data_IF_892030396171
#
_entry.id   IF_892030396171
#
_cell.length_a   1.000
_cell.length_b   1.000
_cell.length_c   1.000
_cell.angle_alpha   90.00
_cell.angle_beta   90.00
_cell.angle_gamma   90.00
#
_symmetry.space_group_name_H-M   'P 1'
#
loop_
_entity.id
_entity.type
_entity.pdbx_description
1 polymer ?
#
# COMPACT_ATOMS: atom_id res chain seq x y z
N UNK A 1 -2.14 17.42 3.06
CA UNK A 1 -2.99 16.40 2.62
C UNK A 1 -4.01 17.03 1.94
N UNK A 2 -4.03 18.62 1.27
CA UNK A 2 -5.18 18.89 0.39
C UNK A 2 -4.24 18.70 -0.87
N UNK A 3 -3.09 18.97 -1.57
CA UNK A 3 -2.36 18.45 -2.97
C UNK A 3 -2.43 16.45 -2.74
N UNK A 4 -1.89 15.73 -1.88
CA UNK A 4 -2.30 14.24 -1.64
C UNK A 4 -3.59 14.48 -2.22
N UNK A 5 -4.73 14.84 -1.73
CA UNK A 5 -6.05 14.58 -2.21
C UNK A 5 -6.44 14.67 -3.43
N UNK A 6 -6.25 15.98 -4.06
CA UNK A 6 -6.01 16.50 -5.18
C UNK A 6 -5.38 15.51 -6.20
N UNK A 7 -4.27 14.89 -6.07
CA UNK A 7 -3.99 13.87 -6.98
C UNK A 7 -4.23 12.34 -7.13
N UNK A 8 -4.64 12.11 -5.68
CA UNK A 8 -5.71 10.58 -5.73
C UNK A 8 -6.79 11.34 -6.08
N UNK A 9 -7.73 11.85 -6.37
CA UNK A 9 -8.82 12.27 -6.74
C UNK A 9 -8.43 12.27 -8.54
N UNK A 10 -7.23 13.22 -9.52
CA UNK A 10 -6.94 13.13 -10.44
C UNK A 10 -6.23 11.64 -10.98
N UNK A 11 -5.82 10.88 -10.13
CA UNK A 11 -5.82 9.37 -10.51
C UNK A 11 -6.74 8.56 -10.48
N UNK A 12 -7.95 8.82 -9.50
CA UNK A 12 -9.49 8.02 -9.51
C UNK A 12 -10.03 8.37 -10.61
N UNK A 13 -9.60 9.71 -11.54
CA UNK A 13 -10.45 9.83 -12.49
C UNK A 13 -9.62 9.44 -13.61
N UNK A 14 -8.69 9.14 -13.98
CA UNK A 14 -7.66 8.69 -14.85
C UNK A 14 -8.27 7.22 -14.52
N UNK A 15 -8.63 6.45 -13.45
CA UNK A 15 -8.83 5.04 -13.79
C UNK A 15 -9.81 4.63 -14.35
N UNK A 16 -11.05 5.85 -13.65
CA UNK A 16 -12.68 5.82 -14.54
C UNK A 16 -12.64 5.78 -16.06
N UNK A 17 -11.66 6.67 -16.28
CA UNK A 17 -11.58 7.00 -18.07
C UNK A 17 -11.08 5.88 -18.43
N UNK A 18 -9.64 5.36 -18.02
CA UNK A 18 -8.68 3.73 -18.36
C UNK A 18 -9.91 2.88 -18.36
N UNK A 19 -10.98 2.83 -17.55
CA UNK A 19 -11.72 1.36 -17.83
C UNK A 19 -12.54 1.22 -18.62
N UNK A 20 -12.58 2.82 -19.68
CA UNK A 20 -13.75 2.64 -21.12
C UNK A 20 -12.49 1.52 -22.17
N UNK A 21 -11.97 1.75 -21.73
CA UNK A 21 -10.82 1.68 -22.91
C UNK A 21 -9.86 0.74 -22.74
N UNK A 22 -10.08 -0.87 -23.09
CA UNK A 22 -9.49 -2.24 -22.94
C UNK A 22 -7.68 -1.67 -22.74
N UNK A 23 -7.43 -0.88 -23.95
CA UNK A 23 -6.15 -0.91 -24.54
C UNK A 23 -5.30 0.00 -23.44
N UNK A 24 -6.46 0.79 -22.85
CA UNK A 24 -5.73 2.23 -21.40
C UNK A 24 -5.40 1.19 -20.43
N UNK A 25 -5.77 0.55 -20.46
CA UNK A 25 -6.23 -0.11 -19.23
C UNK A 25 -4.49 -1.30 -19.06
N UNK A 26 -3.89 -1.61 -20.23
CA UNK A 26 -2.73 -1.86 -20.36
C UNK A 26 -1.49 -1.29 -19.68
N UNK A 27 -1.91 0.34 -19.72
CA UNK A 27 -0.50 1.14 -19.66
C UNK A 27 -1.39 1.95 -18.12
N UNK A 28 -1.71 1.86 -17.65
CA UNK A 28 -2.55 2.81 -16.77
C UNK A 28 -1.89 2.71 -15.65
N UNK A 29 -0.76 1.77 -15.01
CA UNK A 29 -0.23 2.06 -13.79
C UNK A 29 1.03 3.16 -14.48
N UNK A 30 1.75 2.82 -15.35
CA UNK A 30 2.96 3.75 -15.75
C UNK A 30 2.74 5.42 -16.06
N UNK A 31 0.95 5.24 -16.72
CA UNK A 31 0.46 6.49 -16.88
C UNK A 31 -0.06 7.19 -15.98
N UNK A 32 -0.70 6.50 -14.87
CA UNK A 32 -0.80 7.58 -13.85
C UNK A 32 0.17 7.87 -12.73
N UNK A 33 1.59 6.96 -12.81
CA UNK A 33 2.94 7.23 -12.00
C UNK A 33 3.35 8.25 -12.93
N UNK A 34 2.98 8.59 -14.27
CA UNK A 34 3.95 9.51 -14.53
C UNK A 34 3.24 11.00 -14.54
N UNK A 35 1.66 10.63 -14.20
CA UNK A 35 0.54 11.62 -13.92
C UNK A 35 0.92 12.17 -12.76
N UNK A 36 0.89 11.69 -11.80
CA UNK A 36 1.17 12.01 -10.52
C UNK A 36 2.68 12.55 -10.47
N UNK A 37 3.51 11.80 -10.39
CA UNK A 37 4.94 12.19 -10.25
C UNK A 37 4.75 14.11 -11.41
N UNK A 38 4.41 14.47 -12.12
CA UNK A 38 4.63 15.47 -13.00
C UNK A 38 3.58 16.33 -12.34
N UNK A 39 2.54 16.33 -11.65
CA UNK A 39 1.48 17.27 -11.23
C UNK A 39 2.55 17.18 -9.45
N UNK A 40 3.00 16.51 -9.27
CA UNK A 40 3.06 16.66 -7.86
C UNK A 40 3.88 17.75 -8.17
N UNK A 41 5.32 17.77 -8.56
CA UNK A 41 6.36 18.53 -9.55
C UNK A 41 5.86 20.06 -9.43
N UNK A 42 4.62 20.19 -10.43
CA UNK A 42 4.25 20.83 -10.81
C UNK A 42 3.12 21.74 -9.67
N UNK A 43 2.82 21.02 -8.83
CA UNK A 43 2.05 21.84 -7.70
C UNK A 43 3.26 22.48 -6.95
N UNK A 44 4.55 22.04 -6.47
CA UNK A 44 5.68 22.74 -5.82
C UNK A 44 5.67 23.86 -6.54
N UNK A 45 5.63 24.16 -7.36
CA UNK A 45 6.08 25.30 -8.72
C UNK A 45 4.47 26.65 -7.57
N UNK A 46 3.57 26.03 -7.65
CA UNK A 46 2.40 26.56 -7.72
C UNK A 46 2.06 27.16 -6.04
N UNK A 47 2.36 26.22 -5.24
CA UNK A 47 2.03 26.06 -3.98
C UNK A 47 2.96 26.38 -3.02
N UNK A 48 4.69 26.36 -3.28
CA UNK A 48 5.28 25.92 -2.62
C UNK A 48 6.34 25.20 -2.24
N UNK A 49 7.38 24.94 -1.41
CA UNK A 49 8.29 23.87 -1.59
C UNK A 49 7.16 22.81 -0.22
N UNK A 50 7.23 21.64 -0.92
CA UNK A 50 6.53 20.72 0.10
C UNK A 50 7.01 19.10 -0.10
N UNK A 51 6.73 17.88 0.50
CA UNK A 51 7.59 16.82 0.13
C UNK A 51 6.66 16.15 -1.05
N UNK A 52 6.74 16.80 -2.06
CA UNK A 52 6.84 16.01 -3.78
C UNK A 52 6.52 14.63 -3.58
N UNK A 53 7.65 13.92 -3.48
CA UNK A 53 7.54 11.94 -3.31
C UNK A 53 6.26 11.68 -2.42
N UNK A 54 6.13 12.31 -0.96
CA UNK A 54 4.91 11.73 -0.12
C UNK A 54 3.53 12.40 -0.79
N UNK A 55 3.33 13.25 -1.84
CA UNK A 55 2.41 13.79 -2.40
C UNK A 55 1.93 12.84 -3.17
N UNK A 56 2.74 12.17 -4.09
CA UNK A 56 3.12 11.38 -5.31
C UNK A 56 2.35 10.02 -4.96
N UNK A 57 3.53 9.20 -3.62
CA UNK A 57 3.18 8.26 -2.89
C UNK A 57 1.62 8.03 -2.57
N UNK A 58 1.13 9.26 -1.80
CA UNK A 58 -0.28 9.35 -1.36
C UNK A 58 -1.16 8.88 -2.74
N UNK A 59 -1.17 9.57 -3.98
CA UNK A 59 -2.02 9.58 -4.78
C UNK A 59 -2.01 8.19 -5.83
N UNK A 60 -0.81 7.26 -5.63
CA UNK A 60 -0.79 6.13 -5.99
C UNK A 60 -1.01 5.10 -5.17
N UNK A 61 -1.42 5.08 -3.81
CA UNK A 61 -0.78 4.08 -3.12
C UNK A 61 -1.66 3.17 -3.18
N UNK A 62 -2.85 3.17 -4.23
CA UNK A 62 -3.68 2.06 -4.55
C UNK A 62 -3.72 1.08 -5.23
N UNK A 63 -2.54 1.83 -6.54
CA UNK A 63 -1.55 1.15 -7.65
C UNK A 63 -0.57 -0.28 -7.19
N UNK A 64 -0.13 0.57 -6.14
CA UNK A 64 0.78 -0.17 -5.46
C UNK A 64 0.52 -1.71 -5.24
N UNK A 65 1.37 -2.95 -5.73
CA UNK A 65 0.18 -4.29 -6.11
C UNK A 65 1.31 -5.16 -4.83
N UNK A 66 0.57 -4.23 -3.44
CA UNK A 66 0.95 -4.59 -2.00
C UNK A 66 0.14 -5.72 -1.68
N UNK A 67 -1.11 -6.15 -1.79
CA UNK A 67 -1.82 -6.78 -1.58
C UNK A 67 -1.29 -7.90 -1.93
N UNK A 68 -1.63 -8.11 -3.72
CA UNK A 68 -0.97 -8.79 -4.77
C UNK A 68 0.53 -9.52 -4.65
N UNK A 69 1.34 -8.71 -3.47
CA UNK A 69 2.82 -9.34 -3.63
C UNK A 69 2.59 -9.82 -1.94
N UNK A 70 1.41 -9.64 -0.75
CA UNK A 70 1.32 -10.30 -0.30
C UNK A 70 0.80 -11.66 -0.31
N UNK A 71 -0.35 -11.69 -1.24
CA UNK A 71 -1.13 -12.83 -1.22
C UNK A 71 -0.01 -13.82 -2.01
N UNK A 72 0.91 -13.70 -3.20
CA UNK A 72 1.65 -14.12 -3.88
C UNK A 72 2.84 -15.02 -3.10
N UNK A 73 3.28 -13.88 -2.05
CA UNK A 73 4.25 -14.86 -0.41
C UNK A 73 3.02 -15.93 0.00
N UNK A 74 1.95 -15.63 -0.20
CA UNK A 74 1.31 -16.78 1.06
C UNK A 74 1.22 -17.62 0.01
N UNK A 75 0.89 -18.00 -1.09
CA UNK A 75 0.89 -18.53 -2.23
C UNK A 75 2.01 -19.71 -2.45
N UNK A 76 2.86 -18.97 -2.42
CA UNK A 76 4.34 -19.31 -2.65
C UNK A 76 4.53 -20.30 -1.62
N UNK A 77 4.34 -19.97 -0.15
CA UNK A 77 4.20 -20.80 0.91
C UNK A 77 3.66 -21.78 1.21
N UNK A 78 2.23 -21.59 1.00
CA UNK A 78 1.71 -22.72 0.56
C UNK A 78 1.27 -23.80 -0.27
N UNK A 79 2.50 -23.43 -1.21
CA UNK A 79 3.31 -24.73 -2.55
C UNK A 79 2.14 -24.69 -3.56
N UNK A 80 1.39 -23.06 -3.83
CA UNK A 80 0.51 -22.40 -4.76
C UNK A 80 1.68 -22.42 -5.47
N UNK A 81 2.61 -22.96 -6.30
CA UNK A 81 3.91 -22.44 -6.97
C UNK A 81 3.31 -21.67 -8.16
N UNK A 82 2.46 -22.32 -9.00
CA UNK A 82 2.40 -21.76 -10.35
C UNK A 82 1.59 -20.31 -10.23
N UNK A 83 0.15 -19.76 -9.25
CA UNK A 83 -0.49 -18.80 -9.26
C UNK A 83 0.59 -18.00 -8.29
N UNK A 84 1.54 -18.32 -7.67
CA UNK A 84 2.35 -17.28 -6.56
C UNK A 84 3.53 -16.57 -7.24
N UNK A 85 3.95 -17.41 -8.13
CA UNK A 85 4.81 -16.70 -9.21
C UNK A 85 4.26 -15.84 -10.36
N UNK A 86 2.84 -16.28 -10.78
CA UNK A 86 2.53 -15.66 -11.47
C UNK A 86 1.56 -14.17 -11.07
N UNK A 87 1.79 -14.37 -9.62
CA UNK A 87 1.25 -12.67 -9.02
C UNK A 87 2.42 -12.14 -9.09
N UNK A 88 3.75 -12.35 -8.34
CA UNK A 88 4.79 -11.99 -7.90
C UNK A 88 5.04 -11.13 -9.16
N UNK A 89 5.07 -11.78 -10.27
CA UNK A 89 5.75 -11.58 -11.63
C UNK A 89 4.54 -10.19 -12.14
N UNK A 90 3.97 -10.25 -11.75
CA UNK A 90 2.39 -9.25 -12.42
C UNK A 90 2.80 -8.56 -11.42
N UNK A 91 3.32 -8.19 -10.02
CA UNK A 91 4.08 -6.95 -9.08
C UNK A 91 4.92 -6.57 -9.52
N UNK A 92 5.88 -7.76 -9.84
CA UNK A 92 7.31 -6.73 -10.57
C UNK A 92 7.19 -6.10 -11.56
N UNK A 93 6.14 -6.76 -12.36
CA UNK A 93 5.92 -5.78 -13.98
C UNK A 93 5.18 -4.41 -13.42
N UNK A 94 4.53 -4.38 -12.68
CA UNK A 94 3.60 -2.88 -12.17
C UNK A 94 4.40 -2.29 -11.51
N UNK A 95 5.87 -2.78 -10.53
CA UNK A 95 6.39 -1.74 -10.39
C UNK A 95 7.36 -1.10 -11.50
N UNK A 96 7.80 -1.98 -12.47
CA UNK A 96 8.71 -1.25 -13.25
C UNK A 96 7.87 -0.33 -14.18
N UNK A 97 6.49 -0.84 -14.25
CA UNK A 97 5.72 0.40 -15.13
C UNK A 97 5.80 1.59 -14.48
N UNK A 98 5.73 1.40 -13.11
CA UNK A 98 5.06 2.68 -12.61
C UNK A 98 6.57 3.32 -12.22
N UNK A 99 7.43 2.54 -12.19
CA UNK A 99 8.99 3.31 -11.83
C UNK A 99 9.21 4.02 -13.00
N UNK A 100 9.08 3.29 -14.29
CA UNK A 100 9.33 4.00 -15.76
C UNK A 100 8.30 5.37 -15.68
N UNK A 101 7.06 5.22 -15.52
CA UNK A 101 6.61 6.56 -15.08
C UNK A 101 6.92 7.53 -14.65
N UNK A 102 7.27 7.52 -12.94
CA UNK A 102 8.20 8.14 -12.32
C UNK A 102 9.13 8.39 -12.76
N UNK A 103 10.10 8.04 -13.78
CA UNK A 103 11.45 8.44 -14.60
C UNK A 103 11.08 9.29 -15.32
N UNK A 104 10.37 9.36 -16.36
CA UNK A 104 9.25 10.22 -16.89
C UNK A 104 8.91 11.13 -16.99
N UNK A 105 8.39 11.22 -15.95
CA UNK A 105 7.64 12.55 -15.08
C UNK A 105 8.79 13.34 -14.88
N UNK A 106 9.14 12.81 -13.82
CA UNK A 106 10.87 13.79 -13.46
C UNK A 106 11.94 14.17 -14.44
N UNK A 107 12.00 13.73 -15.70
CA UNK A 107 12.80 13.69 -16.68
C UNK A 107 11.91 15.21 -17.62
N UNK A 108 10.34 14.82 -17.76
CA UNK A 108 9.70 16.25 -18.29
C UNK A 108 9.44 17.34 -17.35
N UNK A 109 9.62 16.95 -16.36
CA UNK A 109 9.73 18.39 -15.30
C UNK A 109 10.84 19.03 -15.13
N UNK A 110 12.07 18.34 -15.21
CA UNK A 110 13.05 18.64 -15.26
C UNK A 110 13.89 19.47 -16.73
N UNK A 111 13.19 19.17 -17.80
CA UNK A 111 12.83 19.80 -19.13
C UNK A 111 12.04 21.15 -19.46
N UNK A 112 11.26 21.01 -18.96
CA UNK A 112 10.25 22.11 -18.95
C UNK A 112 9.36 23.13 -17.94
N UNK A 113 9.50 22.68 -16.61
CA UNK A 113 9.80 23.34 -14.75
C UNK A 113 11.17 23.14 -14.96
N UNK A 114 11.34 24.47 -14.01
CA UNK A 114 12.41 25.00 -13.13
C UNK A 114 12.24 23.69 -12.27
N UNK A 115 13.57 23.62 -11.58
CA UNK A 115 14.12 22.52 -10.68
C UNK A 115 12.66 22.14 -9.28
N UNK A 116 11.88 21.41 -9.26
CA UNK A 116 11.10 21.26 -8.25
C UNK A 116 11.34 22.10 -7.11
N UNK A 117 10.71 22.30 -6.07
CA UNK A 117 10.57 22.85 -5.19
C UNK A 117 10.63 21.77 -4.01
N UNK A 118 11.51 21.14 -3.56
CA UNK A 118 11.15 19.77 -3.07
C UNK A 118 11.61 20.13 -1.13
N UNK A 119 10.62 19.94 -0.01
CA UNK A 119 10.86 20.31 1.31
C UNK A 119 11.22 18.92 2.21
N UNK A 120 11.89 19.05 3.01
CA UNK A 120 11.60 17.99 3.71
C UNK A 120 10.19 17.73 4.73
N UNK A 121 9.73 16.35 4.32
CA UNK A 121 7.95 16.41 5.44
C UNK A 121 8.64 17.00 6.69
N UNK A 122 8.03 17.70 7.16
CA UNK A 122 7.80 17.87 8.79
C UNK A 122 7.04 16.57 9.43
N UNK A 123 7.62 16.18 10.12
CA UNK A 123 6.95 15.57 11.59
C UNK A 123 5.88 15.77 11.75
N UNK A 124 4.63 15.07 12.17
CA UNK A 124 3.46 15.23 12.24
C UNK A 124 3.18 14.73 13.80
N UNK A 125 2.29 15.28 14.78
CA UNK A 125 2.06 14.71 15.93
C UNK A 125 1.70 13.57 15.61
N UNK A 126 1.78 12.12 16.78
CA UNK A 126 1.53 11.08 16.62
C UNK A 126 0.10 11.18 16.23
N UNK A 127 -0.83 11.82 17.00
CA UNK A 127 -2.55 11.76 16.63
C UNK A 127 -3.14 11.97 15.54
N UNK A 128 -2.20 12.27 14.44
CA UNK A 128 -2.67 12.31 12.85
C UNK A 128 -2.83 10.71 12.02
N UNK A 129 -2.20 10.29 13.03
CA UNK A 129 -1.72 9.04 12.57
C UNK A 129 -3.53 7.92 12.48
N UNK A 130 -3.34 8.03 14.13
CA UNK A 130 -4.84 7.50 13.93
C UNK A 130 -6.16 8.03 13.23
N UNK A 131 -5.98 9.17 12.62
CA UNK A 131 -6.94 9.81 11.80
C UNK A 131 -6.60 9.41 10.66
N UNK A 132 -5.46 9.44 10.09
CA UNK A 132 -4.88 8.75 8.62
C UNK A 132 -5.55 7.04 9.13
N UNK A 133 -5.47 6.37 9.95
CA UNK A 133 -6.61 5.07 10.08
C UNK A 133 -7.51 4.75 9.59
N UNK A 134 -8.50 5.84 10.20
CA UNK A 134 -9.87 6.14 9.94
C UNK A 134 -10.08 6.40 8.40
N UNK A 135 -9.43 7.46 8.39
CA UNK A 135 -9.60 8.07 6.62
C UNK A 135 -9.15 6.78 5.86
N UNK A 136 -8.20 6.20 5.84
CA UNK A 136 -7.93 4.62 5.16
C UNK A 136 -8.44 3.96 4.99
N UNK A 137 -9.17 3.81 6.09
CA UNK A 137 -9.69 1.99 6.67
C UNK A 137 -11.70 2.82 5.93
N UNK A 138 -11.59 3.70 6.00
CA UNK A 138 -13.17 4.26 5.38
C UNK A 138 -12.91 4.43 3.93
N UNK A 139 -12.11 4.72 3.22
CA UNK A 139 -11.45 4.96 1.64
C UNK A 139 -11.86 3.37 1.17
N UNK A 140 -10.99 2.18 2.24
CA UNK A 140 -10.69 0.90 1.74
C UNK A 140 -12.35 0.47 1.93
N UNK A 141 -13.24 0.57 3.10
CA UNK A 141 -14.71 0.22 2.92
C UNK A 141 -15.20 0.63 1.55
N UNK A 142 -14.92 1.41 0.87
CA UNK A 142 -15.69 2.50 -0.62
C UNK A 142 -15.07 1.62 -1.65
N UNK A 143 -13.80 1.62 -1.73
CA UNK A 143 -12.74 0.60 -2.90
C UNK A 143 -13.43 -0.63 -2.55
N UNK A 144 -13.23 -1.48 -1.12
CA UNK A 144 -13.77 -2.90 -1.07
C UNK A 144 -14.92 -3.37 -1.72
N UNK A 145 -16.24 -2.21 -1.78
CA UNK A 145 -17.29 -2.26 -1.64
C UNK A 145 -18.19 -2.98 -0.71
N UNK A 146 -17.28 -2.84 1.05
CA UNK A 146 -17.74 -2.85 1.89
C UNK A 146 -19.14 -2.70 2.17
N UNK A 147 -19.97 -3.26 2.82
CA UNK A 147 -21.57 -2.54 3.53
C UNK A 147 -21.49 -1.75 4.49
N UNK A 148 -21.42 -0.47 4.55
CA UNK A 148 -21.26 0.86 5.10
C UNK A 148 -21.69 0.28 6.97
N UNK A 149 -22.24 -0.77 7.22
CA UNK A 149 -22.38 -1.20 8.65
C UNK A 149 -21.04 -2.26 8.91
N UNK A 150 -20.60 -2.24 8.29
CA UNK A 150 -18.82 -3.40 8.20
C UNK A 150 -18.07 -2.22 8.31
N UNK A 151 -17.80 -0.91 8.02
CA UNK A 151 -17.01 0.35 8.25
C UNK A 151 -16.16 0.03 9.66
N UNK A 152 -17.31 0.17 10.57
CA UNK A 152 -16.56 0.08 12.22
C UNK A 152 -15.75 -1.05 12.37
N UNK A 153 -16.15 -2.16 12.08
CA UNK A 153 -15.43 -3.36 12.24
C UNK A 153 -13.98 -2.78 11.36
N UNK A 154 -13.71 -2.41 9.86
CA UNK A 154 -12.66 -2.32 9.36
C UNK A 154 -11.66 -1.28 9.92
N UNK A 155 -12.43 -0.13 10.25
CA UNK A 155 -11.39 0.64 11.01
C UNK A 155 -10.95 -0.15 12.92
N UNK A 156 -11.85 -0.65 13.08
CA UNK A 156 -11.24 -1.32 14.43
C UNK A 156 -10.12 -2.28 13.80
N UNK A 157 -10.12 -3.10 12.77
CA UNK A 157 -9.08 -3.85 12.31
C UNK A 157 -7.78 -3.11 11.39
N UNK A 158 -8.09 -2.11 11.25
CA UNK A 158 -7.44 -1.03 10.95
C UNK A 158 -6.20 -0.47 11.75
N UNK A 159 -6.95 0.31 12.97
CA UNK A 159 -6.39 0.60 14.12
C UNK A 159 -5.51 -0.89 14.86
N UNK A 160 -6.16 -1.77 15.00
CA UNK A 160 -5.27 -3.32 15.11
C UNK A 160 -4.47 -3.81 14.72
N UNK A 161 -4.09 -3.40 13.65
CA UNK A 161 -3.17 -3.32 12.81
C UNK A 161 -1.96 -2.82 12.89
N UNK A 162 -2.44 -1.25 13.08
CA UNK A 162 -1.55 -0.10 13.10
C UNK A 162 -0.67 -0.32 14.52
N UNK A 163 -1.53 -0.82 15.56
CA UNK A 163 -1.20 -0.85 16.68
C UNK A 163 -0.44 -1.79 17.15
N UNK A 164 -0.84 -3.18 16.81
CA UNK A 164 0.09 -4.36 16.59
C UNK A 164 1.27 -4.44 16.16
N UNK A 165 1.15 -3.48 14.70
CA UNK A 165 2.76 -3.16 14.27
C UNK A 165 3.62 -2.00 14.95
N UNK A 166 3.27 -1.13 15.66
CA UNK A 166 3.79 -0.36 16.50
C UNK A 166 4.67 -0.83 18.06
N UNK A 167 3.62 -1.77 18.43
CA UNK A 167 3.73 -2.60 19.48
C UNK A 167 5.27 -3.37 19.32
N UNK A 168 5.30 -4.20 18.26
CA UNK A 168 5.69 -5.39 17.92
C UNK A 168 7.09 -4.74 17.46
N UNK A 169 7.11 -3.87 16.58
CA UNK A 169 8.06 -2.60 16.34
C UNK A 169 8.88 -2.22 17.43
N UNK A 170 8.41 -1.62 18.59
CA UNK A 170 8.90 -0.85 20.20
C UNK A 170 9.79 -1.92 21.11
N UNK A 171 8.90 -3.31 21.22
CA UNK A 171 9.70 -4.08 22.07
C UNK A 171 10.85 -4.67 20.99
N UNK A 172 10.81 -4.80 20.02
CA UNK A 172 11.41 -5.75 19.10
C UNK A 172 11.93 -5.46 18.29
N UNK A 173 11.61 -5.36 16.38
CA UNK A 173 12.00 -5.13 15.33
C UNK A 173 10.84 -4.65 14.38
N UNK A 174 11.04 -3.80 13.28
CA UNK A 174 10.25 -3.36 12.61
C UNK A 174 9.62 -4.49 11.61
N UNK A 175 10.52 -5.36 11.45
CA UNK A 175 9.80 -6.55 10.73
C UNK A 175 8.83 -7.42 11.93
N UNK A 176 9.07 -7.43 12.51
CA UNK A 176 8.49 -8.34 13.69
C UNK A 176 6.90 -7.47 14.15
N UNK A 177 7.25 -6.25 14.07
CA UNK A 177 6.24 -5.18 14.12
C UNK A 177 5.63 -5.91 12.87
N UNK A 178 5.46 -6.08 11.78
CA UNK A 178 4.68 -6.46 10.43
C UNK A 178 3.82 -7.77 10.54
N UNK A 179 4.95 -8.62 11.00
CA UNK A 179 4.49 -9.71 12.08
C UNK A 179 3.42 -10.10 13.10
N UNK A 180 3.60 -9.19 13.85
CA UNK A 180 2.42 -8.85 15.50
C UNK A 180 1.10 -8.67 14.36
N UNK A 181 1.08 -7.38 13.71
CA UNK A 181 0.22 -6.48 13.13
C UNK A 181 -1.01 -7.40 12.39
N UNK A 182 0.18 -8.43 11.76
CA UNK A 182 -0.47 -9.32 10.97
C UNK A 182 -1.68 -10.39 11.60
N UNK A 183 -0.84 -11.15 12.54
CA UNK A 183 -0.96 -11.81 13.41
C UNK A 183 -2.43 -11.49 14.37
N UNK A 184 -2.37 -10.31 14.51
CA UNK A 184 -3.58 -9.90 15.34
C UNK A 184 -4.56 -9.56 14.75
N UNK A 185 -4.24 -9.36 13.58
CA UNK A 185 -5.88 -8.52 12.59
C UNK A 185 -5.85 -10.37 11.98
N UNK A 186 -5.55 -11.31 11.54
CA UNK A 186 -6.11 -12.03 11.21
C UNK A 186 -6.93 -13.38 12.62
N UNK A 187 -6.12 -12.93 13.86
CA UNK A 187 -6.84 -13.93 15.00
C UNK A 187 -8.17 -12.88 14.94
N UNK A 188 -7.96 -11.44 15.24
CA UNK A 188 -9.54 -10.62 15.39
C UNK A 188 -10.09 -10.20 14.40
N UNK A 189 -10.10 -10.97 13.03
CA UNK A 189 -10.95 -11.14 11.91
C UNK A 189 -11.82 -12.76 11.83
N UNK A 190 -10.85 -13.21 12.55
CA UNK A 190 -11.75 -14.67 13.01
C UNK A 190 -12.39 -14.75 14.03
N UNK A 191 -12.34 -13.89 14.95
CA UNK A 191 -13.41 -13.90 16.44
C UNK A 191 -14.42 -13.11 15.85
N UNK A 192 -14.31 -11.74 14.82
CA UNK A 192 -15.35 -11.42 14.48
C UNK A 192 -16.32 -12.20 12.98
N UNK A 193 -15.36 -13.41 12.58
CA UNK A 193 -16.49 -13.91 12.10
C UNK A 193 -17.35 -14.83 12.66
N UNK A 194 -16.68 -15.49 13.58
CA UNK A 194 -17.52 -15.96 15.03
C UNK A 194 -18.42 -15.36 15.27
N UNK A 195 -18.15 -14.08 16.22
CA UNK A 195 -18.83 -13.47 16.90
C UNK A 195 -20.24 -13.02 15.71
N UNK A 196 -20.37 -12.47 14.72
CA UNK A 196 -21.11 -11.99 13.61
C UNK A 196 -21.65 -12.58 12.81
N UNK A 197 -21.30 -13.96 12.53
CA UNK A 197 -21.85 -15.14 11.09
C UNK A 197 -21.23 -14.40 10.05
N UNK A 198 -20.37 -13.56 9.74
CA UNK A 198 -19.42 -12.91 8.97
C UNK A 198 -18.16 -13.55 8.32
N UNK A 199 -17.70 -13.54 6.71
CA UNK A 199 -17.05 -13.98 6.37
C UNK A 199 -15.31 -12.99 6.75
N UNK A 200 -14.61 -13.48 7.82
CA UNK A 200 -12.90 -13.10 8.25
C UNK A 200 -13.08 -12.09 6.93
N UNK A 201 -12.77 -11.95 5.62
CA UNK A 201 -12.17 -11.31 4.29
C UNK A 201 -12.77 -9.70 4.91
N UNK A 202 -13.82 -9.93 5.30
CA UNK A 202 -14.32 -8.53 5.25
C UNK A 202 -13.15 -7.00 6.20
N UNK A 203 -12.51 -8.21 7.42
CA UNK A 203 -11.79 -7.42 8.29
C UNK A 203 -10.53 -7.31 7.64
N UNK A 204 -10.33 -8.87 7.36
CA UNK A 204 -9.08 -9.43 7.04
C UNK A 204 -8.11 -8.37 6.18
N UNK A 205 -8.61 -8.33 4.91
CA UNK A 205 -7.78 -7.55 3.55
C UNK A 205 -7.81 -6.32 4.15
N UNK A 206 -8.64 -5.46 4.47
CA UNK A 206 -8.22 -3.96 4.81
C UNK A 206 -7.65 -4.17 5.84
N UNK A 207 -7.41 -5.03 6.67
CA UNK A 207 -6.45 -4.78 7.79
C UNK A 207 -4.73 -5.36 7.33
N UNK A 208 -5.14 -6.01 6.52
CA UNK A 208 -3.77 -6.39 6.01
C UNK A 208 -2.69 -5.06 4.93
N UNK A 209 -3.99 -4.54 4.17
CA UNK A 209 -3.89 -3.70 3.34
C UNK A 209 -3.05 -2.56 4.09
N UNK A 210 -3.59 -1.78 5.11
CA UNK A 210 -2.23 -1.10 5.91
C UNK A 210 -1.03 -1.40 6.30
N UNK A 211 -0.83 -3.04 6.37
CA UNK A 211 0.33 -3.39 6.76
C UNK A 211 1.49 -3.98 5.40
N UNK A 212 0.86 -4.11 4.43
CA UNK A 212 1.34 -4.61 3.09
C UNK A 212 2.94 -3.45 2.93
N UNK A 213 3.65 -4.40 2.21
CA UNK A 213 4.38 -3.29 2.18
C UNK A 213 4.84 -2.73 0.33
N UNK A 214 3.84 -2.42 -0.08
CA UNK A 214 3.40 -1.77 -1.50
C UNK A 214 4.53 -0.39 -1.53
N UNK A 215 4.43 0.18 -0.59
CA UNK A 215 4.89 1.99 -0.50
C UNK A 215 6.17 1.33 -0.44
N UNK A 216 6.49 0.68 0.86
CA UNK A 216 8.37 0.13 0.68
C UNK A 216 8.77 0.13 -0.24
N UNK A 217 8.06 -1.07 -1.46
CA UNK A 217 8.80 -1.55 -2.69
C UNK A 217 9.05 -0.46 -3.73
N UNK A 218 7.99 0.20 -3.45
CA UNK A 218 7.81 1.87 -4.57
C UNK A 218 8.92 2.60 -4.24
N UNK A 219 9.12 2.78 -2.74
CA UNK A 219 10.31 3.97 -2.44
C UNK A 219 11.77 3.10 -2.71
N UNK A 220 11.44 2.06 -2.78
CA UNK A 220 13.21 1.22 -2.94
C UNK A 220 13.11 1.56 -4.36
N UNK A 221 12.54 1.34 -5.45
CA UNK A 221 12.31 1.37 -7.16
C UNK A 221 13.17 2.77 -7.34
N UNK A 222 11.67 3.51 -6.68
CA UNK A 222 12.13 5.17 -6.64
C UNK A 222 13.74 5.79 -6.57
N UNK A 223 14.19 5.26 -5.47
CA UNK A 223 15.70 5.45 -4.89
C UNK A 223 16.21 4.74 -5.83
N UNK A 224 16.15 4.03 -6.33
CA UNK A 224 17.27 3.43 -7.48
C UNK A 224 17.38 3.71 -8.85
N UNK A 225 16.15 4.47 -9.23
CA UNK A 225 16.26 5.47 -10.61
C UNK A 225 16.98 6.41 -9.56
N UNK A 226 16.72 6.78 -8.80
CA UNK A 226 17.18 8.62 -8.37
C UNK A 226 19.07 7.99 -7.89
N UNK A 227 19.66 7.35 -8.24
CA UNK A 227 20.78 6.69 -8.12
C UNK A 227 21.40 6.54 -6.71
N UNK A 228 20.37 6.32 -5.74
CA UNK A 228 20.73 5.78 -4.59
C UNK A 228 20.72 4.25 -4.15
N UNK A 229 21.73 3.81 -5.10
CA UNK A 229 21.77 2.46 -4.77
C UNK A 229 21.71 1.53 -3.44
N UNK A 230 22.54 1.95 -2.74
CA UNK A 230 22.20 1.15 -1.19
C UNK A 230 21.31 1.44 -0.69
N UNK A 231 20.01 2.92 -0.83
CA UNK A 231 19.06 3.02 -0.15
C UNK A 231 18.41 1.91 -0.37
N UNK A 232 17.91 2.07 -2.32
CA UNK A 232 17.38 1.30 -2.94
C UNK A 232 17.32 -0.17 -2.29
N UNK A 233 18.23 -0.70 -2.17
CA UNK A 233 18.36 -2.19 -2.34
C UNK A 233 18.23 -2.52 -0.93
N UNK A 234 18.33 -1.23 0.29
CA UNK A 234 17.72 -1.81 1.49
C UNK A 234 16.00 -1.86 2.10
N UNK A 235 15.49 -0.71 1.21
CA UNK A 235 14.46 -0.53 1.23
C UNK A 235 13.83 -1.81 0.18
N UNK A 236 14.22 -2.28 -0.81
CA UNK A 236 13.89 -3.31 -1.37
C UNK A 236 13.96 -4.26 -0.46
N UNK A 237 14.81 -4.93 -0.17
CA UNK A 237 15.12 -5.95 0.72
C UNK A 237 14.01 -5.88 2.12
N UNK A 238 14.06 -4.81 2.57
CA UNK A 238 13.09 -4.88 3.94
C UNK A 238 11.84 -5.06 3.61
N UNK A 239 11.33 -4.69 2.06
CA UNK A 239 10.45 -5.17 1.62
C UNK A 239 9.60 -6.35 1.55
N UNK A 240 10.66 -7.11 1.28
CA UNK A 240 10.32 -8.43 0.93
C UNK A 240 10.51 -9.04 1.96
N UNK A 241 11.30 -8.96 3.47
CA UNK A 241 11.21 -9.00 4.74
C UNK A 241 9.87 -8.95 5.19
N UNK A 242 9.59 -7.76 5.25
CA UNK A 242 8.01 -7.58 5.34
C UNK A 242 7.29 -8.31 4.95
N UNK A 243 7.13 -8.51 3.49
CA UNK A 243 6.30 -9.59 3.51
C UNK A 243 6.03 -11.31 4.00
N UNK A 244 7.37 -11.49 4.21
CA UNK A 244 7.47 -12.74 4.57
C UNK A 244 6.92 -12.49 6.04
N UNK A 245 7.07 -11.65 6.79
CA UNK A 245 6.79 -11.08 8.08
C UNK A 245 5.28 -11.44 8.40
N UNK A 246 4.13 -10.48 7.28
CA UNK A 246 3.01 -10.66 7.29
C UNK A 246 2.77 -11.78 6.57
N UNK A 247 3.13 -12.87 6.11
CA UNK A 247 3.21 -14.36 5.57
C UNK A 247 2.84 -14.70 7.06
N UNK A 248 4.00 -14.93 7.52
CA UNK A 248 4.36 -16.20 8.90
C UNK A 248 3.14 -15.48 9.72
N UNK A 249 2.87 -14.36 10.18
CA UNK A 249 1.87 -13.85 10.91
C UNK A 249 0.04 -14.30 10.35
N UNK A 250 0.27 -14.29 9.47
CA UNK A 250 -1.31 -14.70 8.59
C UNK A 250 -1.52 -16.27 8.87
N UNK A 251 -0.33 -17.06 8.55
CA UNK A 251 -0.49 -18.12 8.95
C UNK A 251 -0.73 -19.10 10.04
N UNK A 252 0.13 -18.43 10.99
CA UNK A 252 0.28 -18.72 12.83
C UNK A 252 -1.66 -17.93 12.84
N UNK A 253 -1.66 -16.79 12.81
CA UNK A 253 -3.33 -16.97 12.59
C UNK A 253 -4.15 -17.87 12.60
N UNK A 254 -3.82 -18.39 11.42
CA UNK A 254 -4.75 -19.58 10.68
C UNK A 254 -4.98 -20.51 11.94
N UNK A 255 -3.43 -20.94 12.10
CA UNK A 255 -3.89 -22.07 12.99
C UNK A 255 -3.85 -21.92 14.91
N UNK A 256 -3.77 -21.07 15.02
CA UNK A 256 -4.68 -20.45 16.21
C UNK A 256 -5.50 -20.29 16.47
N UNK A 257 -6.45 -19.87 15.41
CA UNK A 257 -7.90 -19.45 15.49
C UNK A 257 -9.06 -20.14 14.22
N UNK A 258 -8.50 -21.65 14.28
CA UNK A 258 -9.00 -22.03 12.94
C UNK A 258 -10.48 -21.81 12.57
N UNK A 259 -11.00 -21.35 11.31
CA UNK A 259 -12.35 -21.27 10.62
C UNK A 259 -12.82 -22.87 10.76
N UNK A 260 -14.59 -22.61 11.60
CA UNK A 260 -14.93 -23.48 11.72
C UNK A 260 -15.28 -24.29 10.02
N UNK A 261 -15.12 -25.09 9.27
CA UNK A 261 -15.51 -25.38 8.25
C UNK A 261 -17.21 -25.54 8.52
N UNK A 262 -17.93 -25.03 7.75
CA UNK A 262 -19.55 -25.55 7.68
C UNK A 262 -18.99 -26.25 6.41
N UNK A 263 -19.64 -27.83 6.80
CA UNK A 263 -19.29 -28.82 5.75
C UNK A 263 -20.44 -28.59 4.55
#
# INVERSE_FOLDING_TARGET
IGLSAALGFVIGLLALLAGKWEAAGRVFEPMAAFVATFLAAAFSLLFGAYAVSNAALAGLIILMPGLTLTVAMIELSTRHLASGTARLSAAFVTFLGMGFGVAMGNTLVSAWLNDPRIARAAPLPAWTEWLAVIAMSLALTVLLRAKPRDAVWIICAGALAVAGRQLGAHWFSPDLGAFIGALIVGIASRFYACAFDRPAVITQVPGILLLVPGSVGFRGLAALLDKQVISGVDTTFKMILTAVALVAGTLIANIVAPLRREI
#
